data_IF_426812872012
#
_entry.id   IF_426812872012
#
_cell.length_a   1.000
_cell.length_b   1.000
_cell.length_c   1.000
_cell.angle_alpha   90.00
_cell.angle_beta   90.00
_cell.angle_gamma   90.00
#
_symmetry.space_group_name_H-M   'P 1'
#
loop_
_entity.id
_entity.type
_entity.pdbx_description
1 polymer ?
#
# COMPACT_ATOMS: atom_id res chain seq x y z
N UNK A 1 -13.54 -20.87 -22.14
CA UNK A 1 -13.04 -19.61 -21.78
C UNK A 1 -12.69 -19.43 -20.46
N UNK A 2 -11.26 -19.64 -20.26
CA UNK A 2 -10.36 -19.88 -18.93
C UNK A 2 -10.47 -18.09 -18.58
N UNK A 3 -10.83 -18.24 -17.20
CA UNK A 3 -10.63 -16.92 -16.46
C UNK A 3 -9.07 -16.22 -16.75
N UNK A 4 -8.80 -15.37 -17.10
CA UNK A 4 -7.70 -14.51 -17.63
C UNK A 4 -7.75 -14.33 -15.52
N UNK A 5 -6.39 -14.65 -15.07
CA UNK A 5 -6.00 -14.76 -13.93
C UNK A 5 -5.66 -13.50 -13.58
N UNK A 6 -6.34 -13.05 -12.62
CA UNK A 6 -6.02 -11.41 -11.91
C UNK A 6 -4.50 -11.27 -11.44
N UNK A 7 -4.05 -10.20 -12.00
CA UNK A 7 -2.56 -10.11 -11.95
C UNK A 7 -2.16 -9.70 -10.24
N UNK A 8 -3.62 -9.43 -9.14
CA UNK A 8 -3.15 -9.26 -8.17
C UNK A 8 -3.23 -10.87 -7.35
N UNK A 9 -3.55 -11.73 -8.11
CA UNK A 9 -3.92 -13.22 -7.42
C UNK A 9 -2.29 -13.71 -7.32
N UNK A 10 -1.56 -14.02 -6.68
CA UNK A 10 -0.24 -14.52 -6.22
C UNK A 10 -0.72 -16.45 -6.51
N UNK A 11 -0.15 -17.08 -7.25
CA UNK A 11 0.02 -18.33 -6.70
C UNK A 11 -0.06 -18.94 -5.31
N UNK A 12 -0.11 -19.91 -4.89
CA UNK A 12 -0.29 -20.10 -2.88
C UNK A 12 1.55 -20.55 -2.73
N UNK A 13 1.92 -19.74 -1.94
CA UNK A 13 3.35 -19.67 -1.80
C UNK A 13 4.40 -18.76 -2.40
N UNK A 14 3.60 -17.98 -3.41
CA UNK A 14 4.42 -16.64 -4.10
C UNK A 14 4.13 -15.62 -3.18
N UNK A 15 5.12 -14.69 -2.98
CA UNK A 15 5.03 -13.69 -2.71
C UNK A 15 3.86 -12.31 -3.29
N UNK A 16 2.94 -12.01 -2.55
CA UNK A 16 2.32 -11.05 -3.00
C UNK A 16 2.73 -9.76 -4.00
N UNK A 17 2.01 -8.99 -4.72
CA UNK A 17 2.14 -7.76 -4.94
C UNK A 17 2.75 -6.62 -4.31
N UNK A 18 1.56 -6.97 -3.24
CA UNK A 18 1.40 -5.72 -2.05
C UNK A 18 2.82 -5.90 -1.08
N UNK A 19 3.08 -6.96 -1.06
CA UNK A 19 3.85 -7.54 -0.12
C UNK A 19 5.33 -6.95 -0.67
N UNK A 20 5.88 -7.63 -2.08
CA UNK A 20 7.10 -7.03 -2.96
C UNK A 20 7.17 -5.56 -2.63
N UNK A 21 5.76 -4.83 -2.90
CA UNK A 21 6.05 -3.55 -3.29
C UNK A 21 6.52 -2.90 -1.83
N UNK A 22 5.82 -3.26 -0.78
CA UNK A 22 6.09 -2.99 0.38
C UNK A 22 7.58 -3.20 1.62
N UNK A 23 7.52 -4.18 0.83
CA UNK A 23 9.29 -4.57 0.86
C UNK A 23 10.42 -3.65 0.55
N UNK A 24 9.87 -3.40 -0.97
CA UNK A 24 11.10 -2.70 -1.76
C UNK A 24 11.32 -0.98 -1.22
N UNK A 25 9.74 -0.82 -0.79
CA UNK A 25 9.60 0.60 -0.44
C UNK A 25 10.61 0.68 0.75
N UNK A 26 11.00 -0.36 1.91
CA UNK A 26 11.50 -0.50 2.74
C UNK A 26 13.13 -0.49 2.53
N UNK A 27 13.47 -1.19 1.22
CA UNK A 27 14.92 -1.43 1.10
C UNK A 27 15.39 -0.42 0.04
N UNK A 28 15.25 0.77 -0.35
CA UNK A 28 15.39 1.99 -0.79
C UNK A 28 16.77 1.64 -1.90
N UNK A 29 16.16 0.76 -2.82
CA UNK A 29 16.81 0.25 -4.33
C UNK A 29 15.89 0.74 -5.57
N UNK A 30 16.57 1.72 -6.69
CA UNK A 30 16.12 2.08 -7.79
C UNK A 30 17.17 3.28 -8.27
N UNK A 31 18.12 2.49 -9.59
CA UNK A 31 19.03 3.05 -10.28
C UNK A 31 17.47 3.72 -11.40
N UNK A 32 17.80 4.96 -11.14
CA UNK A 32 16.97 5.94 -12.43
C UNK A 32 17.37 5.23 -13.74
N UNK A 33 16.87 4.46 -14.43
CA UNK A 33 16.76 4.33 -16.16
C UNK A 33 15.61 5.58 -16.47
N UNK A 34 15.81 6.72 -17.35
CA UNK A 34 15.13 7.69 -17.60
C UNK A 34 13.54 7.47 -18.77
N UNK A 35 14.26 6.15 -19.27
CA UNK A 35 13.34 5.33 -20.30
C UNK A 35 11.85 4.64 -19.75
N UNK A 36 12.99 3.86 -18.20
CA UNK A 36 12.29 3.48 -16.91
C UNK A 36 10.79 4.04 -16.58
N UNK A 37 10.97 5.69 -15.88
CA UNK A 37 10.11 6.09 -15.32
C UNK A 37 9.30 6.62 -16.12
N UNK A 38 9.82 6.66 -17.91
CA UNK A 38 8.97 7.61 -18.43
C UNK A 38 7.56 6.52 -18.89
N UNK A 39 8.12 5.15 -19.03
CA UNK A 39 7.16 4.15 -19.64
C UNK A 39 6.21 3.69 -17.80
N UNK A 40 6.84 4.05 -17.05
CA UNK A 40 5.70 3.65 -15.15
C UNK A 40 5.00 5.06 -15.87
N UNK A 41 5.16 6.45 -15.80
CA UNK A 41 4.58 7.68 -15.77
C UNK A 41 3.12 7.36 -16.63
N UNK A 42 3.82 7.02 -17.90
CA UNK A 42 2.66 7.01 -18.87
C UNK A 42 1.64 5.73 -18.92
N UNK A 43 2.31 4.92 -17.95
CA UNK A 43 1.74 3.22 -17.62
C UNK A 43 0.75 3.63 -16.79
N UNK A 44 1.19 4.53 -15.28
CA UNK A 44 0.49 4.63 -14.62
C UNK A 44 -1.02 5.60 -15.08
N UNK A 45 -0.78 6.82 -15.96
CA UNK A 45 -2.09 7.52 -16.20
C UNK A 45 -2.37 6.92 -17.00
N UNK A 46 -2.35 6.01 -18.06
CA UNK A 46 -3.15 5.09 -18.66
C UNK A 46 -4.22 4.21 -18.00
N UNK A 47 -3.56 3.37 -16.80
CA UNK A 47 -3.94 3.03 -16.08
C UNK A 47 -5.48 3.48 -15.20
N UNK A 48 -4.97 5.12 -15.22
CA UNK A 48 -6.08 5.48 -13.94
C UNK A 48 -7.04 6.26 -14.98
N UNK A 49 -6.93 6.45 -15.89
CA UNK A 49 -8.28 7.05 -17.25
C UNK A 49 -8.50 5.79 -17.70
N UNK A 50 -7.87 4.64 -18.12
CA UNK A 50 -9.10 3.47 -19.05
C UNK A 50 -9.08 2.35 -18.27
N UNK A 51 -8.21 2.16 -17.15
CA UNK A 51 -8.05 0.90 -16.22
C UNK A 51 -7.29 0.26 -16.77
N UNK A 52 -7.20 -0.99 -15.78
CA UNK A 52 -5.70 -1.22 -16.18
C UNK A 52 -6.38 -2.73 -17.12
N UNK A 53 -7.42 -3.04 -16.75
CA UNK A 53 -7.90 -4.11 -17.91
C UNK A 53 -8.31 -3.54 -19.91
N UNK A 54 -8.50 -2.07 -19.65
CA UNK A 54 -8.94 -1.76 -20.92
C UNK A 54 -7.55 -1.33 -21.90
N UNK A 55 -6.35 -1.05 -21.11
CA UNK A 55 -5.15 -0.65 -21.20
C UNK A 55 -4.07 -1.79 -22.00
N UNK A 56 -3.38 -0.78 -22.81
CA UNK A 56 -2.10 -2.04 -23.68
C UNK A 56 -1.44 -1.34 -23.58
N UNK A 57 -0.04 -2.77 -23.78
CA UNK A 57 1.53 -1.83 -24.62
C UNK A 57 1.26 -1.06 -25.04
N UNK A 58 0.29 -0.90 -25.66
CA UNK A 58 0.51 -0.08 -27.27
C UNK A 58 0.31 1.16 -26.82
N UNK A 59 -0.75 1.25 -26.03
CA UNK A 59 -1.33 2.49 -25.73
C UNK A 59 -0.28 3.20 -24.85
N UNK A 60 0.57 2.31 -23.96
CA UNK A 60 1.51 3.02 -22.90
C UNK A 60 2.91 3.37 -23.65
N UNK A 61 3.23 2.62 -24.63
CA UNK A 61 4.17 2.69 -25.53
C UNK A 61 3.66 4.53 -26.14
N UNK A 62 2.62 4.47 -26.84
CA UNK A 62 2.38 5.92 -27.47
C UNK A 62 2.25 7.16 -26.56
N UNK A 63 1.62 6.73 -25.03
CA UNK A 63 1.55 7.84 -24.20
C UNK A 63 3.17 7.93 -23.98
N UNK A 64 3.99 6.83 -23.84
CA UNK A 64 5.62 7.30 -22.88
C UNK A 64 5.93 8.03 -24.73
N UNK A 65 5.86 8.09 -25.89
CA UNK A 65 6.46 8.47 -26.60
C UNK A 65 7.70 7.40 -27.02
N UNK A 66 7.04 6.27 -26.83
CA UNK A 66 8.59 5.66 -27.23
C UNK A 66 7.82 4.40 -28.21
N UNK A 67 8.67 3.51 -29.25
CA UNK A 67 8.46 2.54 -29.87
C UNK A 67 8.04 1.28 -28.88
N UNK A 68 7.03 0.57 -29.21
CA UNK A 68 6.60 -0.99 -28.60
C UNK A 68 7.78 -1.33 -28.52
N UNK A 69 8.61 -1.69 -29.32
CA UNK A 69 10.14 -2.80 -29.03
C UNK A 69 10.86 -1.94 -28.00
N UNK A 70 10.43 -0.94 -27.79
CA UNK A 70 11.62 -0.48 -26.23
C UNK A 70 10.83 -0.45 -25.12
N UNK A 71 9.30 -0.34 -25.07
CA UNK A 71 8.39 -0.85 -24.12
C UNK A 71 8.54 -2.76 -23.57
N UNK A 72 8.28 -2.79 -24.77
CA UNK A 72 8.57 -4.35 -24.46
C UNK A 72 10.25 -5.26 -23.87
N UNK A 73 11.00 -4.32 -24.52
CA UNK A 73 12.59 -4.66 -24.28
C UNK A 73 12.62 -4.13 -22.44
N UNK A 74 12.06 -3.34 -21.76
CA UNK A 74 11.98 -2.99 -20.12
C UNK A 74 10.88 -3.52 -19.50
N UNK A 75 9.83 -3.70 -20.04
CA UNK A 75 8.86 -4.96 -18.95
C UNK A 75 8.06 -5.84 -20.34
N UNK A 76 8.47 -7.00 -20.12
CA UNK A 76 8.01 -8.31 -20.88
C UNK A 76 6.60 -8.55 -21.13
N UNK A 77 5.72 -8.12 -20.06
CA UNK A 77 4.23 -8.10 -19.72
C UNK A 77 3.87 -6.99 -19.27
N UNK A 78 2.53 -6.81 -19.59
CA UNK A 78 1.40 -5.98 -19.04
C UNK A 78 1.12 -6.19 -17.94
N UNK A 79 1.00 -7.43 -17.02
CA UNK A 79 1.01 -8.06 -15.73
C UNK A 79 2.53 -7.34 -14.83
N UNK A 80 3.97 -7.30 -15.68
CA UNK A 80 5.12 -6.98 -15.41
C UNK A 80 5.12 -5.14 -14.84
N UNK A 81 4.31 -4.44 -15.93
CA UNK A 81 4.37 -3.28 -16.10
C UNK A 81 3.52 -3.17 -14.68
N UNK A 82 2.44 -3.43 -14.69
CA UNK A 82 0.79 -3.68 -13.45
C UNK A 82 1.86 -3.02 -12.04
N UNK A 83 2.49 -4.55 -11.86
CA UNK A 83 3.80 -4.84 -10.55
C UNK A 83 4.63 -3.67 -10.40
N UNK A 84 5.29 -3.11 -11.43
CA UNK A 84 6.04 -2.15 -11.52
C UNK A 84 5.59 -0.76 -10.75
N UNK A 85 4.32 -0.68 -11.69
CA UNK A 85 3.45 0.75 -11.76
C UNK A 85 3.11 0.95 -10.09
N UNK A 86 2.32 -0.49 -9.57
CA UNK A 86 1.74 -0.64 -8.13
C UNK A 86 2.64 -0.31 -7.20
N UNK A 87 4.14 -0.85 -7.57
CA UNK A 87 5.37 -1.07 -6.71
C UNK A 87 5.92 0.57 -6.32
N UNK A 88 5.68 1.50 -7.47
CA UNK A 88 6.61 2.67 -7.19
C UNK A 88 5.57 3.08 -6.48
N UNK A 89 3.92 3.18 -7.31
CA UNK A 89 3.22 4.03 -6.24
C UNK A 89 3.00 3.97 -4.80
N UNK A 90 3.25 2.51 -4.60
CA UNK A 90 3.52 2.52 -2.68
C UNK A 90 4.44 2.99 -2.15
N UNK A 91 6.12 3.05 -2.87
CA UNK A 91 7.21 3.74 -2.83
C UNK A 91 7.03 4.87 -2.48
N UNK A 92 6.55 5.88 -3.69
CA UNK A 92 6.07 6.54 -3.55
C UNK A 92 5.13 7.01 -2.27
N UNK A 93 4.46 6.28 -1.72
CA UNK A 93 3.32 6.66 -0.34
C UNK A 93 4.29 6.64 0.71
N UNK A 94 5.02 5.81 0.52
CA UNK A 94 5.62 5.15 2.17
C UNK A 94 6.74 6.34 1.90
N UNK A 95 7.94 6.63 1.34
CA UNK A 95 8.52 7.85 1.53
C UNK A 95 7.95 9.10 1.94
N UNK A 96 6.96 9.32 1.63
CA UNK A 96 6.09 10.66 1.74
C UNK A 96 5.13 10.49 3.19
N UNK A 97 4.93 9.60 3.86
CA UNK A 97 4.23 8.33 4.79
C UNK A 97 5.80 8.70 5.82
N UNK A 98 7.39 8.32 5.73
CA UNK A 98 8.19 8.11 6.67
C UNK A 98 8.36 9.64 6.96
N UNK A 99 8.34 10.71 6.06
CA UNK A 99 9.17 11.94 6.46
C UNK A 99 7.45 12.42 6.92
N UNK A 100 6.28 12.41 6.95
CA UNK A 100 5.13 12.71 8.13
C UNK A 100 5.32 12.06 9.21
N UNK A 101 5.53 11.31 9.36
CA UNK A 101 5.70 10.38 10.55
C UNK A 101 6.60 10.79 11.38
N UNK A 102 7.75 11.39 11.24
CA UNK A 102 8.64 11.90 11.82
C UNK A 102 8.09 13.48 12.36
N UNK A 103 7.45 14.30 11.63
CA UNK A 103 7.20 15.57 12.39
C UNK A 103 6.05 15.11 13.68
N UNK A 104 5.56 14.30 13.47
CA UNK A 104 5.01 13.99 14.99
C UNK A 104 5.33 14.06 16.34
N UNK A 105 4.90 14.60 16.99
CA UNK A 105 5.43 15.00 18.15
C UNK A 105 5.48 13.78 19.05
N UNK A 106 4.46 13.08 18.89
CA UNK A 106 3.76 12.51 20.32
C UNK A 106 3.86 10.86 19.63
N UNK A 107 4.18 10.03 20.32
CA UNK A 107 3.67 8.18 19.87
C UNK A 107 2.30 8.39 19.00
N UNK A 108 1.35 9.34 20.07
CA UNK A 108 -0.25 9.09 20.01
C UNK A 108 -0.67 9.65 18.32
N UNK A 109 0.23 10.48 18.36
CA UNK A 109 0.00 11.14 16.94
C UNK A 109 0.51 10.69 15.46
N UNK A 110 1.56 9.46 16.15
CA UNK A 110 2.34 8.90 15.24
C UNK A 110 1.34 7.99 14.67
N UNK A 111 0.79 7.14 15.80
CA UNK A 111 -0.75 6.16 15.71
C UNK A 111 -1.60 6.99 14.46
N UNK A 112 -1.83 7.60 14.99
CA UNK A 112 -3.24 8.77 14.71
C UNK A 112 -2.75 9.04 12.90
N UNK A 113 -1.80 9.67 12.75
CA UNK A 113 -0.98 9.64 11.72
C UNK A 113 -1.14 8.43 10.69
N UNK A 114 -0.78 7.80 11.12
CA UNK A 114 -0.25 6.75 10.74
C UNK A 114 -1.81 5.34 10.41
N UNK A 115 -3.08 5.84 10.95
CA UNK A 115 -3.99 4.88 10.50
C UNK A 115 -4.65 5.78 9.37
N UNK A 116 -5.01 7.42 10.10
CA UNK A 116 -5.11 8.41 8.54
C UNK A 116 -4.42 7.64 7.10
N UNK A 117 -3.09 8.01 7.16
CA UNK A 117 -2.45 8.29 6.57
C UNK A 117 -2.52 7.01 5.17
N UNK A 118 -2.56 5.68 6.00
CA UNK A 118 -2.34 4.68 5.54
C UNK A 118 -4.03 4.30 4.65
N UNK A 119 -5.11 4.44 5.23
CA UNK A 119 -6.13 4.55 4.63
C UNK A 119 -6.64 5.72 3.42
N UNK A 120 -6.43 6.89 3.52
CA UNK A 120 -6.24 7.89 2.43
C UNK A 120 -5.26 7.27 1.20
N UNK A 121 -4.28 6.89 1.44
CA UNK A 121 -3.14 6.71 0.69
C UNK A 121 -3.59 5.59 -0.22
N UNK A 122 -4.21 4.52 0.20
CA UNK A 122 -4.74 3.65 -0.79
C UNK A 122 -6.41 3.97 -1.60
N UNK A 123 -7.28 4.70 -0.68
CA UNK A 123 -8.45 4.96 -1.11
C UNK A 123 -8.36 6.15 -2.47
N UNK A 124 -7.44 7.08 -1.98
CA UNK A 124 -7.35 7.95 -2.74
C UNK A 124 -5.99 8.30 -3.96
N UNK A 125 -5.64 6.98 -3.66
CA UNK A 125 -4.88 7.01 -5.13
C UNK A 125 -5.32 6.04 -6.54
N UNK A 126 -5.72 7.31 -7.61
CA UNK A 126 -6.72 6.77 -8.37
C UNK A 126 -6.62 5.39 -9.26
N UNK A 127 -5.37 4.40 -8.85
CA UNK A 127 -5.32 3.05 -9.59
C UNK A 127 -5.47 2.41 -8.88
N UNK A 128 -5.30 2.42 -7.56
CA UNK A 128 -5.59 1.62 -6.28
C UNK A 128 -6.94 1.69 -6.26
N UNK A 129 -7.69 2.99 -5.80
CA UNK A 129 -9.30 3.16 -5.58
C UNK A 129 -9.79 2.83 -7.20
N UNK A 130 -9.63 3.10 -7.81
CA UNK A 130 -10.20 2.61 -9.07
C UNK A 130 -10.17 1.27 -9.10
N UNK A 131 -8.81 0.23 -8.94
CA UNK A 131 -9.17 -0.88 -8.67
C UNK A 131 -10.23 -2.02 -7.62
N UNK A 132 -10.06 -1.56 -6.66
CA UNK A 132 -10.90 -1.37 -5.44
C UNK A 132 -12.43 -1.02 -5.74
N UNK A 133 -12.69 -0.46 -6.70
CA UNK A 133 -14.18 -0.23 -6.52
C UNK A 133 -14.74 -0.96 -7.90
N UNK A 134 -13.85 -1.65 -8.72
CA UNK A 134 -13.71 -2.04 -9.90
C UNK A 134 -14.05 -3.75 -9.32
N UNK A 135 -13.39 -4.10 -8.96
CA UNK A 135 -13.13 -5.82 -7.94
C UNK A 135 -13.01 -5.09 -6.08
N UNK A 136 -14.98 -5.17 -5.75
CA UNK A 136 -14.35 -4.65 -4.41
C UNK A 136 -13.66 -5.73 -3.11
N UNK A 137 -14.01 -7.15 -3.70
CA UNK A 137 -13.25 -7.77 -2.96
C UNK A 137 -11.19 -8.27 -3.16
N UNK A 138 -10.97 -7.34 -4.21
CA UNK A 138 -9.33 -7.90 -4.41
C UNK A 138 -8.27 -7.41 -3.51
N UNK A 139 -8.73 -6.46 -2.66
CA UNK A 139 -7.95 -6.73 -1.18
C UNK A 139 -7.88 -7.44 -0.19
N UNK A 140 -9.72 -7.78 0.12
CA UNK A 140 -9.60 -9.04 0.68
C UNK A 140 -9.28 -10.22 0.69
N UNK A 141 -9.41 -10.35 -0.89
CA UNK A 141 -8.61 -11.74 -1.43
C UNK A 141 -7.59 -11.95 -1.62
N UNK A 142 -6.31 -10.99 -1.70
CA UNK A 142 -5.17 -10.27 -1.66
C UNK A 142 -4.25 -10.54 -0.43
N UNK A 143 -5.11 -10.17 0.82
CA UNK A 143 -4.82 -10.48 2.06
C UNK A 143 -5.03 -11.92 2.73
N UNK A 144 -5.95 -12.68 1.69
CA UNK A 144 -6.07 -14.23 2.32
C UNK A 144 -5.49 -15.17 1.79
N UNK A 145 -5.04 -14.84 0.24
CA UNK A 145 -3.94 -15.16 -0.68
C UNK A 145 -2.62 -15.55 -0.41
N UNK A 146 -2.16 -14.30 0.31
CA UNK A 146 -0.67 -14.51 0.60
C UNK A 146 -0.75 -14.57 2.16
N UNK A 147 -1.26 -15.40 2.56
CA UNK A 147 -0.82 -16.76 3.73
C UNK A 147 -0.78 -15.45 4.79
N UNK A 148 -1.23 -14.28 4.84
CA UNK A 148 -1.17 -12.69 5.50
C UNK A 148 0.01 -12.43 5.57
N UNK A 149 1.33 -12.48 4.70
CA UNK A 149 2.46 -11.85 4.55
C UNK A 149 2.39 -9.87 4.16
N UNK A 150 1.41 -9.82 3.64
CA UNK A 150 1.33 -8.33 3.50
C UNK A 150 1.38 -7.77 5.04
N UNK A 151 0.17 -8.25 5.42
CA UNK A 151 -0.14 -7.71 6.93
C UNK A 151 1.17 -7.99 8.13
N UNK A 152 2.03 -9.14 7.86
CA UNK A 152 2.94 -9.31 8.93
C UNK A 152 3.95 -8.68 8.85
N UNK A 153 4.40 -7.89 7.94
CA UNK A 153 5.24 -6.98 6.84
C UNK A 153 5.27 -5.50 7.30
N UNK A 154 3.66 -5.23 7.41
CA UNK A 154 3.24 -3.96 7.97
C UNK A 154 3.16 -3.98 9.19
N UNK A 155 3.20 -5.29 10.17
CA UNK A 155 3.05 -5.33 11.43
C UNK A 155 4.58 -5.27 12.03
N UNK A 156 5.17 -6.23 11.42
CA UNK A 156 6.46 -5.90 11.71
C UNK A 156 7.24 -4.29 11.86
N UNK A 157 7.03 -3.48 10.63
CA UNK A 157 7.68 -2.05 10.76
C UNK A 157 6.56 -0.96 12.10
N UNK A 158 5.28 -1.50 11.88
CA UNK A 158 4.54 -1.20 13.05
C UNK A 158 5.23 -1.20 14.48
N UNK A 159 5.42 -2.58 14.59
CA UNK A 159 5.96 -3.04 15.87
C UNK A 159 7.53 -2.60 15.93
N UNK A 160 8.68 -2.29 15.16
CA UNK A 160 9.48 -1.76 15.03
C UNK A 160 9.62 -0.35 15.56
N UNK A 161 8.80 0.55 14.88
CA UNK A 161 8.30 1.42 15.50
C UNK A 161 7.93 1.81 17.16
N UNK A 162 6.87 1.13 17.88
CA UNK A 162 6.89 0.93 18.86
C UNK A 162 7.81 0.77 19.76
N UNK A 163 8.66 -0.54 19.18
CA UNK A 163 10.09 -1.14 19.85
C UNK A 163 11.40 0.32 19.84
N UNK A 164 10.87 1.27 19.12
CA UNK A 164 11.75 2.06 18.96
C UNK A 164 11.64 3.15 20.17
N UNK A 165 10.24 3.89 20.49
CA UNK A 165 9.83 4.09 21.17
C UNK A 165 9.55 3.54 22.92
N UNK A 166 9.85 2.50 23.33
CA UNK A 166 9.69 1.62 24.32
C UNK A 166 11.42 1.87 24.96
N UNK A 167 12.57 1.48 23.54
CA UNK A 167 13.60 1.94 24.10
C UNK A 167 13.77 3.68 24.22
N UNK A 168 13.21 4.48 23.63
CA UNK A 168 12.90 5.79 24.25
C UNK A 168 12.50 5.93 25.66
N UNK A 169 11.37 5.24 26.28
CA UNK A 169 11.17 5.09 27.61
C UNK A 169 9.47 6.14 27.51
N UNK A 170 9.20 6.10 26.59
CA UNK A 170 7.96 6.85 25.82
C UNK A 170 6.85 6.02 25.76
N UNK A 171 7.03 4.82 26.02
CA UNK A 171 6.05 3.14 25.50
C UNK A 171 6.39 2.31 26.61
N UNK A 172 5.78 1.92 27.55
CA UNK A 172 5.53 0.88 28.44
C UNK A 172 6.76 -0.57 28.00
N UNK A 173 7.61 -1.15 28.72
CA UNK A 173 8.37 -1.93 28.43
C UNK A 173 7.81 -3.40 28.83
N UNK A 174 6.27 -2.88 29.49
CA UNK A 174 5.65 -3.90 29.66
C UNK A 174 4.49 -4.51 28.21
N UNK A 175 4.55 -3.32 27.69
CA UNK A 175 3.55 -3.32 26.92
C UNK A 175 3.93 -4.67 25.15
N UNK A 176 3.38 -5.58 25.42
CA UNK A 176 3.95 -6.76 23.79
C UNK A 176 3.58 -5.43 22.62
N UNK A 177 4.82 -5.16 22.11
CA UNK A 177 4.49 -4.67 20.80
C UNK A 177 3.93 -4.97 19.62
N UNK A 178 4.06 -6.48 19.17
CA UNK A 178 3.67 -7.31 18.76
C UNK A 178 2.33 -7.33 18.41
N UNK A 179 1.98 -7.82 19.61
CA UNK A 179 0.29 -7.62 19.01
C UNK A 179 -0.80 -6.67 19.24
N UNK A 180 -0.14 -5.69 20.03
CA UNK A 180 -0.59 -4.13 19.65
C UNK A 180 -0.51 -3.73 18.03
N UNK A 181 0.59 -3.65 17.52
CA UNK A 181 1.23 -3.83 16.22
C UNK A 181 0.15 -4.68 15.40
N UNK A 182 -0.19 -5.83 15.49
CA UNK A 182 -1.48 -6.67 14.65
C UNK A 182 -2.66 -6.04 15.37
N UNK A 183 -3.02 -5.50 16.06
CA UNK A 183 -4.62 -5.59 16.46
C UNK A 183 -4.38 -3.89 15.75
N UNK A 184 -3.70 -3.04 15.17
CA UNK A 184 -3.54 -1.78 14.94
C UNK A 184 -3.75 -2.02 13.21
N UNK A 185 -2.97 -2.66 12.77
CA UNK A 185 -2.55 -3.32 11.45
C UNK A 185 -3.88 -3.86 11.07
N UNK A 186 -4.37 -4.45 11.78
CA UNK A 186 -5.61 -5.67 11.42
C UNK A 186 -7.21 -4.47 11.28
N UNK A 187 -6.75 -4.16 11.89
CA UNK A 187 -8.48 -2.82 12.50
C UNK A 187 -7.94 -1.83 11.00
N UNK A 188 -6.76 -1.53 10.14
CA UNK A 188 -6.39 -0.94 9.28
C UNK A 188 -7.20 -1.44 8.25
N UNK A 189 -6.73 -2.62 8.20
CA UNK A 189 -6.82 -3.53 6.90
C UNK A 189 -8.18 -3.86 6.60
N UNK A 190 -9.46 -4.12 7.54
CA UNK A 190 -10.44 -4.48 7.81
C UNK A 190 -11.59 -2.88 7.45
N UNK A 191 -10.96 -2.06 7.42
CA UNK A 191 -11.92 -0.56 7.09
C UNK A 191 -10.97 -0.40 5.34
N UNK A 192 -9.87 -1.57 4.82
CA UNK A 192 -9.28 -1.15 3.70
C UNK A 192 -10.34 -2.37 2.86
N UNK A 193 -10.50 -3.74 3.36
CA UNK A 193 -11.08 -4.49 2.77
C UNK A 193 -12.71 -4.51 2.31
N UNK A 194 -13.53 -3.89 3.58
CA UNK A 194 -14.46 -3.79 3.93
C UNK A 194 -15.18 -2.54 4.55
N UNK A 195 -15.85 -1.92 3.46
CA UNK A 195 -16.49 -0.56 3.88
C UNK A 195 -17.20 -0.53 5.10
N UNK A 196 -17.30 0.53 5.59
CA UNK A 196 -17.90 0.65 7.04
C UNK A 196 -19.03 1.12 6.62
N UNK A 197 -20.12 1.12 7.31
CA UNK A 197 -21.85 1.85 7.09
C UNK A 197 -21.77 3.26 8.77
N UNK A 198 -20.69 3.16 9.43
CA UNK A 198 -20.77 3.63 10.37
C UNK A 198 -19.81 4.94 10.74
N UNK A 199 -18.49 4.74 9.94
CA UNK A 199 -17.78 5.81 9.97
C UNK A 199 -17.53 6.18 8.67
N UNK A 200 -17.24 7.15 8.21
CA UNK A 200 -16.75 8.15 7.20
C UNK A 200 -15.56 7.65 6.45
N UNK A 201 -15.15 7.10 5.74
CA UNK A 201 -13.49 6.68 5.38
C UNK A 201 -12.78 7.93 4.99
N UNK A 202 -13.47 8.86 4.22
CA UNK A 202 -13.12 10.14 3.23
C UNK A 202 -13.19 11.37 4.67
N UNK A 203 -13.56 11.43 5.46
CA UNK A 203 -13.06 12.19 6.64
C UNK A 203 -12.06 12.00 7.33
N UNK A 204 -11.35 12.59 7.52
CA UNK A 204 -9.67 12.66 7.70
C UNK A 204 -9.85 12.36 9.54
N UNK A 205 -11.20 14.13 9.38
CA UNK A 205 -10.95 14.04 11.14
C UNK A 205 -11.64 13.26 12.03
N UNK A 206 -12.59 12.69 11.04
CA UNK A 206 -13.30 11.47 12.26
C UNK A 206 -12.52 10.01 11.77
N UNK A 207 -11.32 9.89 11.10
CA UNK A 207 -10.55 8.72 11.32
C UNK A 207 -9.56 9.60 12.38
N UNK A 208 -9.14 10.46 12.15
CA UNK A 208 -8.07 10.84 13.53
C UNK A 208 -8.97 10.71 14.88
N UNK A 209 -10.51 11.24 14.96
CA UNK A 209 -11.21 10.99 16.52
C UNK A 209 -11.05 8.95 16.52
N UNK A 210 -11.27 8.45 15.81
CA UNK A 210 -11.43 7.08 16.06
C UNK A 210 -9.82 6.43 16.40
N UNK A 211 -8.96 6.88 15.64
CA UNK A 211 -7.36 5.99 16.20
C UNK A 211 -7.51 6.92 17.18
N UNK A 212 -7.63 8.42 17.84
CA UNK A 212 -7.12 8.46 19.59
C UNK A 212 -8.18 7.96 20.61
N UNK A 213 -9.48 7.56 20.21
CA UNK A 213 -10.18 6.79 21.13
C UNK A 213 -10.05 5.42 21.28
N UNK A 214 -9.78 4.91 20.19
CA UNK A 214 -9.69 3.24 20.27
C UNK A 214 -8.11 2.37 20.25
N UNK A 215 -7.04 3.11 18.70
CA UNK A 215 -5.93 2.79 18.49
C UNK A 215 -4.92 3.09 19.97
N UNK A 216 -4.84 4.55 20.05
CA UNK A 216 -4.14 5.31 20.82
C UNK A 216 -3.88 4.27 22.72
N UNK A 217 -5.26 4.33 22.58
CA UNK A 217 -5.34 3.64 24.25
C UNK A 217 -4.83 2.45 24.53
N UNK A 218 -4.33 1.33 23.09
CA UNK A 218 -3.65 0.24 23.21
C UNK A 218 -2.45 0.38 23.88
N UNK A 219 -1.57 1.66 23.48
CA UNK A 219 -0.28 2.13 23.85
C UNK A 219 0.13 1.88 25.74
N UNK A 220 -1.27 2.01 26.27
CA UNK A 220 -1.19 2.40 27.80
C UNK A 220 -1.74 0.76 28.82
N UNK A 221 -2.06 -0.16 27.55
CA UNK A 221 -2.86 -1.53 28.06
C UNK A 221 -1.55 -2.17 28.87
#
# INVERSE_FOLDING_TARGET
>A
MDPVASPFTAAPGAESLLERAYTDALAQVDEADDIRVRVLDAAYEQFCRMGIQRSTMEDVAKRAGLSRITVYRRFATKDTLVEHVVRREYRRYFDRFLVEIKQAETVADRVVLGFVSSLRAIRGNPLIGGLIAAEPGLLASSMITDDGRTLATVRAFVAGQLRQEQHAGTVSTGLDVDVVAELMVRVSASFLAIPSQVVDLDDDERLAELARRYLVPMLEA
#
